data_IF_102230691675
#
_entry.id   IF_102230691675
#
_cell.length_a   1.000
_cell.length_b   1.000
_cell.length_c   1.000
_cell.angle_alpha   90.00
_cell.angle_beta   90.00
_cell.angle_gamma   90.00
#
_symmetry.space_group_name_H-M   'P 1'
#
loop_
_entity.id
_entity.type
_entity.pdbx_description
1 polymer ?
#
# COMPACT_ATOMS: atom_id res chain seq x y z
N UNK A 1 -8.28 7.23 8.62
CA UNK A 1 -7.68 7.51 7.58
C UNK A 1 -6.07 7.56 7.65
N UNK A 2 -5.55 8.11 8.76
CA UNK A 2 -4.15 8.17 9.43
C UNK A 2 -3.27 6.60 10.06
N UNK A 3 -4.23 5.69 9.92
CA UNK A 3 -4.01 4.26 10.17
C UNK A 3 -3.68 3.58 9.09
N UNK A 4 -4.76 4.02 8.00
CA UNK A 4 -4.39 3.82 6.72
C UNK A 4 -3.15 3.97 5.71
N UNK A 5 -3.56 5.77 5.65
CA UNK A 5 -1.88 5.84 5.20
C UNK A 5 -0.87 5.10 5.80
N UNK A 6 -0.48 5.31 7.31
CA UNK A 6 0.90 4.12 7.82
C UNK A 6 0.98 3.56 7.29
N UNK A 7 -0.16 2.12 7.41
CA UNK A 7 0.08 1.30 6.80
C UNK A 7 0.13 0.85 5.25
N UNK A 8 -0.39 2.03 4.60
CA UNK A 8 0.21 1.77 3.35
C UNK A 8 1.27 2.00 2.97
N UNK A 9 2.28 3.00 3.37
CA UNK A 9 3.03 3.39 3.35
C UNK A 9 4.64 2.25 3.50
N UNK A 10 4.23 1.40 4.45
CA UNK A 10 4.84 -0.02 4.35
C UNK A 10 4.90 -0.73 2.98
N UNK A 11 4.19 -0.94 2.86
CA UNK A 11 3.64 -1.37 1.31
C UNK A 11 4.73 -1.03 0.24
N UNK A 12 4.35 0.20 -0.16
CA UNK A 12 5.34 1.54 -0.83
C UNK A 12 6.92 1.10 -0.38
N UNK A 13 7.11 0.70 0.06
CA UNK A 13 8.50 0.67 0.76
C UNK A 13 9.01 -1.01 0.35
N UNK A 14 8.19 -1.96 0.83
CA UNK A 14 8.55 -3.01 -0.02
C UNK A 14 8.38 -3.46 -1.33
N UNK A 15 7.59 -2.03 -1.91
CA UNK A 15 8.07 -1.77 -3.45
C UNK A 15 9.04 -1.24 -3.99
N UNK A 16 9.52 -0.19 -3.63
CA UNK A 16 10.40 0.98 -4.03
C UNK A 16 11.69 0.50 -3.83
N UNK A 17 12.20 -0.14 -2.07
CA UNK A 17 13.29 -0.10 -1.66
C UNK A 17 14.14 -1.68 -2.56
N UNK A 18 13.80 -2.61 -2.62
CA UNK A 18 14.09 -3.00 -3.30
C UNK A 18 14.63 -3.10 -5.06
N UNK A 19 13.60 -2.52 -5.63
CA UNK A 19 13.61 -2.22 -6.76
C UNK A 19 14.73 -0.67 -7.29
N UNK A 20 15.15 -0.28 -6.09
CA UNK A 20 16.07 0.79 -6.41
C UNK A 20 17.31 0.24 -6.27
N UNK A 21 17.49 -0.78 -5.46
CA UNK A 21 18.74 -1.01 -4.98
C UNK A 21 19.00 -2.82 -5.13
N UNK A 22 18.65 -3.07 -5.37
CA UNK A 22 18.39 -5.07 -5.94
C UNK A 22 19.78 -4.93 -7.34
N UNK A 23 20.30 -4.20 -8.10
CA UNK A 23 21.20 -3.69 -8.66
C UNK A 23 22.13 -3.80 -8.02
N UNK A 24 22.85 -3.38 -6.94
CA UNK A 24 23.78 -2.59 -5.97
C UNK A 24 24.22 -3.61 -5.02
N UNK A 25 22.67 -4.06 -4.80
CA UNK A 25 23.06 -4.85 -3.07
C UNK A 25 21.77 -6.30 -3.21
N UNK A 26 22.67 -6.98 -3.95
CA UNK A 26 21.55 -8.41 -4.60
C UNK A 26 21.06 -8.84 -3.16
N UNK A 27 21.68 -9.08 -1.13
CA UNK A 27 20.65 -9.16 -0.64
C UNK A 27 19.27 -8.72 -0.25
N UNK A 28 19.19 -7.71 -0.62
CA UNK A 28 17.59 -6.81 -0.65
C UNK A 28 16.28 -7.49 -1.99
N UNK A 29 17.18 -8.68 -2.65
CA UNK A 29 16.04 -9.28 -3.59
C UNK A 29 15.07 -10.06 -2.72
N UNK A 30 15.81 -10.64 -1.39
CA UNK A 30 14.44 -11.12 -0.28
C UNK A 30 13.37 -9.96 0.27
N UNK A 31 13.24 -8.74 0.09
CA UNK A 31 12.39 -7.68 0.28
C UNK A 31 11.78 -7.62 -0.78
N UNK A 32 11.84 -7.98 -2.05
CA UNK A 32 10.73 -8.30 -3.45
C UNK A 32 9.86 -9.18 -2.92
N UNK A 33 8.86 -8.93 -1.96
CA UNK A 33 7.97 -9.87 -1.33
C UNK A 33 6.79 -10.05 -2.43
N UNK A 34 6.40 -9.04 -3.52
CA UNK A 34 5.31 -8.56 -4.32
C UNK A 34 6.14 -9.39 -5.52
N UNK A 35 7.56 -9.72 -5.29
CA UNK A 35 8.15 -9.99 -6.97
C UNK A 35 7.65 -9.43 -7.91
N UNK A 36 8.05 -8.44 -8.03
CA UNK A 36 7.82 -6.83 -9.27
C UNK A 36 8.89 -7.71 -10.18
N UNK A 37 8.30 -7.40 -11.32
CA UNK A 37 8.94 -7.72 -12.96
C UNK A 37 9.91 -6.99 -12.73
N UNK A 38 10.22 -5.93 -13.30
CA UNK A 38 11.41 -5.09 -12.80
C UNK A 38 11.16 -3.51 -11.97
N UNK A 39 12.93 -2.87 -11.62
CA UNK A 39 12.45 -1.65 -10.95
C UNK A 39 11.78 -0.42 -11.76
N UNK A 40 11.74 -0.48 -12.78
CA UNK A 40 10.90 0.45 -13.73
C UNK A 40 9.52 0.39 -13.54
N UNK A 41 9.02 -1.05 -13.90
CA UNK A 41 7.95 -1.06 -13.53
C UNK A 41 7.12 -1.25 -11.96
N UNK A 42 8.01 -1.56 -11.19
CA UNK A 42 7.83 -1.14 -9.53
C UNK A 42 8.00 -0.15 -9.30
N UNK A 43 8.57 1.08 -9.29
CA UNK A 43 7.88 2.05 -9.50
C UNK A 43 6.70 3.26 -9.97
N UNK A 44 6.98 2.48 -11.22
CA UNK A 44 5.85 3.11 -12.07
C UNK A 44 4.32 2.80 -11.30
N UNK A 45 4.22 1.44 -11.10
CA UNK A 45 3.08 0.67 -10.09
C UNK A 45 3.13 1.66 -9.22
N UNK A 46 3.66 1.52 -7.81
CA UNK A 46 3.68 2.82 -6.97
C UNK A 46 3.22 3.90 -7.10
N UNK A 47 3.34 4.76 -8.39
CA UNK A 47 3.58 5.42 -8.22
C UNK A 47 1.89 6.27 -9.17
N UNK A 48 1.50 5.00 -9.93
CA UNK A 48 -0.10 4.99 -10.04
C UNK A 48 -0.84 4.64 -9.06
N UNK A 49 -0.98 3.01 -8.49
CA UNK A 49 -1.39 3.11 -7.45
C UNK A 49 -1.44 4.21 -5.95
N UNK A 50 -0.55 4.96 -6.20
CA UNK A 50 -0.94 6.49 -4.80
C UNK A 50 -1.67 7.42 -6.02
N UNK A 51 -1.59 7.32 -7.26
CA UNK A 51 -2.55 8.15 -7.85
C UNK A 51 -3.80 8.03 -7.72
N UNK A 52 -4.33 6.55 -7.96
CA UNK A 52 -5.57 6.07 -7.49
C UNK A 52 -6.19 6.03 -6.22
N UNK A 53 -5.23 5.52 -5.04
CA UNK A 53 -5.62 5.49 -3.54
C UNK A 53 -6.27 6.82 -3.04
N UNK A 54 -5.55 7.90 -3.48
CA UNK A 54 -5.74 9.30 -2.81
C UNK A 54 -6.98 9.75 -2.81
N UNK A 55 -7.86 9.66 -4.36
CA UNK A 55 -9.10 10.15 -4.71
C UNK A 55 -9.86 9.30 -4.04
N UNK A 56 -9.87 7.62 -3.89
CA UNK A 56 -10.65 6.85 -3.37
C UNK A 56 -11.07 7.06 -2.02
N UNK A 57 -9.90 7.46 -1.11
CA UNK A 57 -9.77 7.92 -0.05
C UNK A 57 -10.39 9.31 0.44
N UNK A 58 -10.96 10.12 -0.83
CA UNK A 58 -11.26 11.51 -0.45
C UNK A 58 -12.61 10.95 0.02
N UNK A 59 -13.60 10.69 -0.37
CA UNK A 59 -15.51 10.02 0.26
C UNK A 59 -14.95 9.66 1.36
N UNK A 60 -14.63 9.19 2.02
CA UNK A 60 -14.32 8.57 3.07
C UNK A 60 -13.74 9.32 4.41
N UNK A 61 -12.65 10.30 3.47
CA UNK A 61 -12.50 11.40 4.69
C UNK A 61 -13.49 12.52 5.03
N UNK A 62 -14.75 12.62 3.85
CA UNK A 62 -15.51 13.74 3.91
C UNK A 62 -16.66 13.16 4.87
N UNK A 63 -16.79 11.47 4.69
CA UNK A 63 -18.28 11.31 5.35
C UNK A 63 -18.30 10.84 6.80
N UNK A 64 -16.88 11.34 7.39
CA UNK A 64 -16.56 11.34 9.12
C UNK A 64 -17.28 9.17 9.28
N UNK A 65 -16.57 9.14 10.26
CA UNK A 65 -17.08 8.04 11.13
C UNK A 65 -18.14 8.18 12.20
N UNK A 66 -19.11 7.77 12.17
CA UNK A 66 -20.27 7.92 12.34
C UNK A 66 -19.79 6.91 14.33
N UNK A 67 -19.64 8.15 15.24
CA UNK A 67 -19.26 7.86 16.54
C UNK A 67 -20.47 6.99 17.18
N UNK A 68 -19.75 5.68 17.71
CA UNK A 68 -20.20 4.34 18.41
C UNK A 68 -19.98 4.86 20.22
N UNK A 69 -20.39 4.77 20.97
CA UNK A 69 -20.22 4.75 22.65
C UNK A 69 -19.51 3.17 23.03
N UNK A 70 -18.51 3.12 22.51
CA UNK A 70 -17.46 1.77 22.94
C UNK A 70 -16.59 2.02 23.07
N UNK A 71 -15.94 1.74 24.60
CA UNK A 71 -14.89 1.71 25.10
C UNK A 71 -13.42 2.50 24.12
N UNK A 72 -12.33 2.78 24.60
CA UNK A 72 -11.34 3.12 23.53
C UNK A 72 -10.70 2.05 23.40
N UNK A 73 -10.62 0.76 23.86
CA UNK A 73 -9.99 -0.07 23.95
C UNK A 73 -10.56 -0.81 22.50
N UNK A 74 -11.44 -1.22 22.59
CA UNK A 74 -12.39 -1.67 21.75
C UNK A 74 -12.29 -0.91 19.92
N UNK A 75 -12.47 0.26 20.48
CA UNK A 75 -12.62 1.32 18.91
C UNK A 75 -11.32 1.36 18.57
N UNK A 76 -9.53 1.25 19.30
CA UNK A 76 -8.72 1.24 19.14
C UNK A 76 -8.60 -0.20 18.39
N UNK A 77 -9.00 -1.42 18.77
CA UNK A 77 -8.64 -2.66 18.23
C UNK A 77 -9.33 -2.50 16.60
N UNK A 78 -11.00 -2.28 16.64
CA UNK A 78 -11.26 -2.13 15.71
C UNK A 78 -11.35 -0.70 14.30
N UNK A 79 -10.22 -0.02 14.87
CA UNK A 79 -9.68 0.78 13.93
C UNK A 79 -8.34 0.08 13.33
N UNK A 80 -7.30 -0.26 14.18
CA UNK A 80 -6.18 -1.33 13.87
C UNK A 80 -7.06 -2.42 12.75
N UNK A 81 -7.86 -3.15 12.93
CA UNK A 81 -8.47 -3.91 11.96
C UNK A 81 -8.97 -4.19 10.98
N UNK A 82 -9.77 -2.72 10.82
CA UNK A 82 -10.15 -2.43 9.56
C UNK A 82 -9.54 -1.59 8.87
N UNK A 83 -8.98 -0.59 8.97
CA UNK A 83 -8.06 0.43 8.53
C UNK A 83 -6.58 0.00 8.44
N UNK A 84 -5.98 -0.71 9.56
CA UNK A 84 -4.99 -0.92 9.91
C UNK A 84 -4.12 -2.09 8.39
N UNK A 85 -5.20 -3.40 8.64
CA UNK A 85 -4.98 -4.36 7.85
C UNK A 85 -5.70 -3.77 6.41
N UNK A 86 -6.22 -3.66 6.44
CA UNK A 86 -6.98 -3.03 4.80
C UNK A 86 -5.84 -1.61 4.36
N UNK A 87 -5.57 -1.20 5.17
CA UNK A 87 -4.14 -0.30 4.43
C UNK A 87 -2.82 -1.27 4.19
N UNK A 88 -2.52 -2.24 4.86
CA UNK A 88 -1.83 -3.25 4.27
C UNK A 88 -2.46 -3.92 2.94
N UNK A 89 -3.83 -4.73 2.99
CA UNK A 89 -3.68 -5.92 2.36
C UNK A 89 -3.94 -4.60 0.80
N UNK A 90 -4.67 -3.91 0.69
CA UNK A 90 -5.14 -3.12 -0.44
C UNK A 90 -3.98 -2.85 -0.97
N UNK A 91 -2.83 -2.19 -0.70
CA UNK A 91 -1.66 -1.58 -1.63
C UNK A 91 -0.56 -2.89 -2.39
N UNK A 92 -0.46 -3.63 -1.72
CA UNK A 92 0.03 -5.00 -1.69
C UNK A 92 -0.64 -5.70 -3.15
N UNK A 93 -1.44 -5.37 -3.00
CA UNK A 93 -2.87 -6.64 -4.16
C UNK A 93 -2.85 -5.62 -5.27
N UNK A 94 -3.14 -3.91 -4.59
CA UNK A 94 -3.14 -2.92 -5.93
C UNK A 94 -1.77 -2.80 -6.72
N UNK A 95 -0.61 -2.78 -5.79
CA UNK A 95 0.48 -2.37 -6.92
C UNK A 95 0.84 -3.46 -7.48
N UNK A 96 0.56 -4.71 -7.37
CA UNK A 96 0.90 -6.12 -7.45
C UNK A 96 -0.14 -5.94 -8.86
N UNK A 97 -1.55 -5.85 -8.83
CA UNK A 97 -1.94 -6.11 -9.85
C UNK A 97 -2.17 -4.97 -10.84
N UNK A 98 -1.26 -3.66 -10.51
CA UNK A 98 -1.10 -2.41 -11.26
C UNK A 98 0.24 -3.08 -12.15
N UNK A 99 1.02 -3.54 -11.68
CA UNK A 99 2.58 -4.46 -12.12
C UNK A 99 2.39 -5.35 -12.72
N UNK A 100 1.37 -6.03 -13.07
CA UNK A 100 1.12 -7.23 -13.96
C UNK A 100 0.46 -6.54 -14.81
N UNK A 101 -0.30 -5.79 -15.09
CA UNK A 101 -0.37 -4.65 -16.37
C UNK A 101 0.19 -4.12 -16.62
N UNK A 102 1.39 -3.37 -16.24
CA UNK A 102 2.31 -2.27 -16.71
C UNK A 102 3.43 -3.41 -17.41
N UNK A 103 3.56 -4.59 -16.66
CA UNK A 103 4.62 -4.92 -17.18
C UNK A 103 4.27 -6.12 -18.43
N UNK A 104 2.68 -6.48 -19.25
CA UNK A 104 2.68 -6.56 -20.28
C UNK A 104 2.79 -5.33 -21.47
N UNK A 105 3.44 -4.18 -21.33
CA UNK A 105 3.91 -3.08 -22.22
C UNK A 105 4.77 -2.87 -21.94
N UNK A 106 5.95 -3.80 -20.91
CA UNK A 106 7.28 -3.32 -20.85
C UNK A 106 7.95 -4.44 -21.28
#
# INVERSE_FOLDING_TARGET
LTTFSIANDVAKYFAIVPALFMASIPALQALNIMQLHSAESAILSAVIFNAIIIPLLIPLALKGVAYKAVGASALLRRNLLIYGLGGLVAPFIGIKGIDMVVALFM
#
